data_IF_546306022492
#
_entry.id   IF_546306022492
#
_cell.length_a   1.000
_cell.length_b   1.000
_cell.length_c   1.000
_cell.angle_alpha   90.00
_cell.angle_beta   90.00
_cell.angle_gamma   90.00
#
_symmetry.space_group_name_H-M   'P 1'
#
loop_
_entity.id
_entity.type
_entity.pdbx_description
1 polymer ?
#
# COMPACT_ATOMS: atom_id res chain seq x y z
N UNK A 1 42.04 -24.37 -17.07
CA UNK A 1 40.61 -24.17 -18.09
C UNK A 1 39.39 -23.76 -16.66
N UNK A 2 39.51 -22.37 -16.83
CA UNK A 2 38.27 -21.62 -16.11
C UNK A 2 37.88 -20.64 -16.90
N UNK A 3 36.75 -20.62 -17.80
CA UNK A 3 35.60 -20.08 -18.25
C UNK A 3 34.44 -20.52 -18.06
N UNK A 4 33.62 -19.90 -17.38
CA UNK A 4 32.61 -20.32 -16.94
C UNK A 4 31.50 -18.93 -15.79
N UNK A 5 32.27 -17.90 -15.40
CA UNK A 5 31.53 -17.46 -14.04
C UNK A 5 31.27 -16.12 -14.31
N UNK A 6 31.51 -15.49 -15.70
CA UNK A 6 31.07 -14.03 -15.84
C UNK A 6 29.89 -13.84 -16.16
N UNK A 7 29.22 -15.14 -16.85
CA UNK A 7 27.98 -14.31 -17.26
C UNK A 7 26.70 -14.66 -16.12
N UNK A 8 27.00 -15.20 -15.10
CA UNK A 8 25.99 -15.62 -14.20
C UNK A 8 25.63 -14.38 -13.09
N UNK A 9 26.81 -13.85 -12.91
CA UNK A 9 26.83 -12.53 -12.44
C UNK A 9 26.19 -11.30 -13.16
N UNK A 10 26.47 -11.23 -14.38
CA UNK A 10 25.39 -10.04 -14.91
C UNK A 10 24.07 -10.09 -14.84
N UNK A 11 24.06 -11.75 -15.36
CA UNK A 11 22.31 -12.37 -15.47
C UNK A 11 22.10 -11.85 -13.79
N UNK A 12 22.70 -12.04 -12.90
CA UNK A 12 21.91 -11.99 -11.67
C UNK A 12 21.67 -10.36 -11.10
N UNK A 13 22.66 -9.20 -11.74
CA UNK A 13 22.48 -8.06 -11.25
C UNK A 13 21.96 -7.80 -12.14
N UNK A 14 21.48 -8.04 -13.70
CA UNK A 14 20.08 -7.28 -14.46
C UNK A 14 18.67 -7.64 -13.73
N UNK A 15 18.59 -8.68 -13.44
CA UNK A 15 17.78 -9.81 -12.93
C UNK A 15 17.49 -9.09 -11.63
N UNK A 16 18.14 -8.12 -10.18
CA UNK A 16 18.37 -8.09 -9.46
C UNK A 16 17.39 -6.48 -9.84
N UNK A 17 18.49 -5.77 -10.93
CA UNK A 17 17.66 -4.21 -11.25
C UNK A 17 16.25 -4.56 -11.48
N UNK A 18 15.71 -5.41 -12.54
CA UNK A 18 14.60 -5.47 -13.15
C UNK A 18 13.61 -5.58 -11.97
N UNK A 19 13.88 -6.57 -10.99
CA UNK A 19 12.63 -6.41 -9.59
C UNK A 19 12.76 -5.38 -9.08
N UNK A 20 13.99 -4.57 -8.86
CA UNK A 20 13.74 -3.43 -8.00
C UNK A 20 13.34 -2.11 -9.06
N UNK A 21 13.40 -2.28 -9.89
CA UNK A 21 12.35 -1.28 -11.12
C UNK A 21 11.63 -1.25 -11.12
N UNK A 22 10.73 -3.11 -11.40
CA UNK A 22 9.59 -3.59 -11.21
C UNK A 22 8.56 -3.17 -9.93
N UNK A 23 9.39 -3.11 -8.52
CA UNK A 23 9.05 -3.01 -7.53
C UNK A 23 8.88 -1.48 -7.24
N UNK A 24 9.75 -0.56 -7.82
CA UNK A 24 9.39 0.55 -7.58
C UNK A 24 8.36 1.43 -8.63
N UNK A 25 8.12 0.73 -9.52
CA UNK A 25 6.83 1.19 -10.57
C UNK A 25 5.58 0.93 -9.89
N UNK A 26 5.64 -0.49 -9.07
CA UNK A 26 4.49 -0.60 -8.62
C UNK A 26 4.08 0.27 -7.49
N UNK A 27 4.99 0.52 -6.81
CA UNK A 27 5.02 1.46 -5.43
C UNK A 27 4.33 2.82 -6.17
N UNK A 28 4.97 3.06 -7.43
CA UNK A 28 4.86 4.41 -7.65
C UNK A 28 3.00 4.63 -8.17
N UNK A 29 2.77 3.27 -9.29
CA UNK A 29 1.24 3.38 -9.84
C UNK A 29 0.83 3.07 -8.05
N UNK A 30 0.69 2.33 -7.26
CA UNK A 30 -0.03 2.10 -6.14
C UNK A 30 -0.33 3.69 -5.50
N UNK A 31 1.11 4.34 -5.40
CA UNK A 31 0.48 5.54 -4.68
C UNK A 31 -0.16 6.81 -5.84
N UNK A 32 0.15 6.80 -7.18
CA UNK A 32 -1.02 7.17 -8.13
C UNK A 32 -2.08 6.83 -8.01
N UNK A 33 -2.31 5.62 -7.64
CA UNK A 33 -3.93 5.51 -7.66
C UNK A 33 -4.70 5.52 -6.38
N UNK A 34 -3.70 5.70 -5.55
CA UNK A 34 -4.32 6.44 -3.77
C UNK A 34 -4.43 7.48 -4.16
N UNK A 35 -3.59 7.89 -4.91
CA UNK A 35 -3.87 9.56 -4.71
C UNK A 35 -5.43 9.82 -5.47
N UNK A 36 -5.57 9.62 -6.61
CA UNK A 36 -6.60 9.54 -7.37
C UNK A 36 -7.57 8.89 -6.77
N UNK A 37 -7.80 7.62 -6.25
CA UNK A 37 -8.85 7.43 -4.69
C UNK A 37 -9.45 8.29 -3.98
N UNK A 38 -8.06 9.18 -3.18
CA UNK A 38 -8.07 10.05 -1.98
C UNK A 38 -8.97 11.25 -2.28
N UNK A 39 -8.82 11.66 -3.84
CA UNK A 39 -9.46 12.95 -4.52
C UNK A 39 -10.82 12.78 -4.81
N UNK A 40 -11.37 11.29 -5.07
CA UNK A 40 -12.62 10.43 -5.05
C UNK A 40 -12.70 10.70 -3.67
N UNK A 41 -13.22 9.79 -3.35
CA UNK A 41 -13.08 10.11 -1.27
C UNK A 41 -13.38 11.46 -1.11
N UNK A 42 -12.60 12.24 -1.16
CA UNK A 42 -12.88 13.89 -0.41
C UNK A 42 -13.95 14.44 -1.10
N UNK A 43 -13.75 14.05 -2.39
CA UNK A 43 -15.20 14.47 -2.90
C UNK A 43 -16.43 14.14 -3.15
N UNK A 44 -16.24 12.69 -2.91
CA UNK A 44 -17.42 12.13 -2.49
C UNK A 44 -18.10 12.70 -0.82
N UNK A 45 -16.93 12.40 0.10
CA UNK A 45 -17.20 12.73 1.49
C UNK A 45 -17.93 14.41 1.28
N UNK A 46 -17.29 15.32 0.11
CA UNK A 46 -17.83 16.75 0.78
C UNK A 46 -19.07 17.02 -0.09
N UNK A 47 -19.47 16.18 -1.08
CA UNK A 47 -20.74 16.55 -1.67
C UNK A 47 -22.11 15.73 0.03
N UNK A 48 -21.22 14.55 -0.15
CA UNK A 48 -22.54 13.67 1.19
C UNK A 48 -22.75 14.55 2.19
N UNK A 49 -21.43 15.50 2.76
CA UNK A 49 -21.63 16.56 3.54
C UNK A 49 -22.78 17.84 3.68
N UNK A 50 -23.06 17.99 2.12
CA UNK A 50 -24.01 18.41 1.75
C UNK A 50 -25.30 18.04 1.32
N UNK A 51 -25.25 16.69 1.53
CA UNK A 51 -26.27 16.21 1.31
C UNK A 51 -27.23 16.22 0.30
N UNK A 52 -25.56 16.21 -0.74
CA UNK A 52 -26.15 16.07 -2.18
C UNK A 52 -25.81 14.64 -2.79
N UNK A 53 -26.82 14.31 -3.72
CA UNK A 53 -26.23 12.35 -4.05
C UNK A 53 -24.83 12.68 -5.16
N UNK A 54 -23.90 12.00 -3.77
CA UNK A 54 -23.04 11.54 -4.31
C UNK A 54 -21.65 11.19 -5.08
N UNK A 55 -22.78 10.45 -5.86
CA UNK A 55 -22.45 10.00 -6.60
C UNK A 55 -22.45 10.27 -8.13
N UNK A 56 -22.65 11.82 -8.36
CA UNK A 56 -22.64 12.48 -9.63
C UNK A 56 -21.34 13.60 -9.15
N UNK A 57 -20.49 13.07 -8.21
CA UNK A 57 -19.59 13.50 -7.37
C UNK A 57 -18.33 13.45 -8.04
N UNK A 58 -18.10 13.86 -9.12
CA UNK A 58 -16.63 13.66 -9.80
C UNK A 58 -15.72 13.92 -9.02
N UNK A 59 -14.32 13.66 -9.72
CA UNK A 59 -13.12 13.81 -9.18
C UNK A 59 -12.63 15.37 -8.88
N UNK A 60 -13.59 16.22 -9.28
CA UNK A 60 -13.12 17.60 -9.24
C UNK A 60 -13.76 18.26 -8.09
N UNK A 61 -15.18 17.84 -7.76
CA UNK A 61 -15.91 18.53 -6.71
C UNK A 61 -14.91 18.93 -5.28
N UNK A 62 -14.44 18.40 -4.82
CA UNK A 62 -13.33 18.90 -3.78
C UNK A 62 -12.15 19.65 -4.54
N UNK A 63 -11.50 19.76 -5.38
CA UNK A 63 -10.69 20.70 -5.76
C UNK A 63 -11.01 22.03 -5.66
N UNK A 64 -12.42 21.98 -6.51
CA UNK A 64 -12.85 22.98 -7.20
C UNK A 64 -13.43 24.04 -5.93
N UNK A 65 -13.94 22.98 -5.11
CA UNK A 65 -14.52 23.66 -4.12
C UNK A 65 -13.19 24.31 -3.00
N UNK A 66 -12.12 23.52 -3.06
CA UNK A 66 -10.92 23.75 -2.28
C UNK A 66 -10.41 25.40 -3.07
N UNK A 67 -10.25 25.70 -4.24
CA UNK A 67 -10.43 26.75 -4.72
C UNK A 67 -10.62 27.88 -4.89
N UNK A 68 -11.85 27.54 -4.67
CA UNK A 68 -13.38 28.76 -4.86
C UNK A 68 -13.27 29.26 -2.90
N UNK A 69 -13.14 28.26 -1.72
CA UNK A 69 -12.80 28.55 -0.22
C UNK A 69 -11.27 29.67 -0.49
N UNK A 70 -10.24 29.21 -1.29
CA UNK A 70 -9.30 30.07 -1.29
C UNK A 70 -9.45 31.17 -1.87
N UNK A 71 -9.86 31.53 -2.88
CA UNK A 71 -10.49 32.68 -3.54
C UNK A 71 -11.33 33.28 -2.69
N UNK A 72 -11.48 33.00 -1.23
CA UNK A 72 -12.17 33.70 -1.00
C UNK A 72 -13.80 33.85 -1.02
N UNK A 73 -14.40 33.00 -1.83
CA UNK A 73 -15.90 32.28 -2.37
C UNK A 73 -16.79 31.76 -1.43
N UNK A 74 -15.90 31.30 -0.39
CA UNK A 74 -16.95 30.43 0.59
C UNK A 74 -16.54 30.61 1.93
N UNK A 75 -17.27 31.45 2.61
CA UNK A 75 -16.49 31.51 3.66
C UNK A 75 -17.67 30.57 5.04
N UNK A 76 -16.59 29.85 5.71
CA UNK A 76 -16.91 28.74 6.54
C UNK A 76 -17.16 27.49 6.18
N UNK A 77 -16.70 26.89 4.86
CA UNK A 77 -16.41 25.57 4.00
C UNK A 77 -15.20 24.99 4.33
N UNK A 78 -14.11 25.65 5.02
CA UNK A 78 -12.67 25.40 4.89
C UNK A 78 -12.60 24.72 6.06
N UNK A 79 -13.50 24.01 7.08
CA UNK A 79 -13.43 22.71 8.03
C UNK A 79 -14.26 21.67 7.68
N UNK A 80 -14.78 21.88 6.84
CA UNK A 80 -15.64 20.39 5.85
C UNK A 80 -14.72 19.89 4.91
N UNK A 81 -14.14 20.57 4.31
CA UNK A 81 -13.03 20.93 3.43
C UNK A 81 -12.31 19.87 3.30
N UNK A 82 -11.37 20.54 4.57
CA UNK A 82 -10.45 19.73 5.28
C UNK A 82 -10.59 18.64 5.53
N UNK A 83 -11.66 18.29 6.73
CA UNK A 83 -11.73 16.82 6.92
C UNK A 83 -12.41 15.99 5.73
N UNK A 84 -13.05 16.51 4.70
CA UNK A 84 -13.40 15.28 4.20
C UNK A 84 -11.62 15.26 2.86
N UNK A 85 -11.14 15.76 2.90
CA UNK A 85 -9.51 15.70 2.28
C UNK A 85 -8.92 14.45 3.45
N UNK A 86 -9.14 14.89 4.61
CA UNK A 86 -8.35 14.03 5.11
C UNK A 86 -8.99 12.48 5.48
N UNK A 87 -10.48 12.72 5.52
CA UNK A 87 -10.87 11.58 5.42
C UNK A 87 -10.66 10.46 3.91
N UNK A 88 -10.51 11.33 3.23
CA UNK A 88 -9.90 10.47 1.68
C UNK A 88 -8.81 9.78 2.01
N UNK A 89 -8.05 10.65 2.34
CA UNK A 89 -6.46 10.65 2.77
C UNK A 89 -6.23 9.15 3.72
N UNK A 90 -7.07 9.35 4.58
CA UNK A 90 -6.59 8.32 5.49
C UNK A 90 -7.29 7.37 5.23
N UNK A 91 -8.64 6.75 4.51
CA UNK A 91 -9.10 5.97 3.51
C UNK A 91 -8.37 5.35 3.09
N UNK A 92 -8.19 6.23 1.90
CA UNK A 92 -7.41 5.84 0.98
C UNK A 92 -5.59 5.08 0.55
N UNK A 93 -5.21 5.21 2.13
CA UNK A 93 -3.41 4.88 2.57
C UNK A 93 -3.51 3.94 3.65
N UNK A 94 -4.61 4.16 4.47
CA UNK A 94 -4.54 3.88 6.01
C UNK A 94 -5.22 2.68 5.93
N UNK A 95 -6.07 2.49 5.11
CA UNK A 95 -6.68 1.22 5.21
C UNK A 95 -5.81 0.16 4.55
N UNK A 96 -5.10 0.35 3.40
CA UNK A 96 -4.37 -0.31 3.17
C UNK A 96 -2.68 -0.77 4.11
N UNK A 97 -2.56 0.71 4.63
CA UNK A 97 -1.57 -0.13 5.54
C UNK A 97 -1.73 -0.28 6.21
N UNK A 98 -2.79 -0.60 7.18
CA UNK A 98 -2.87 -1.22 7.74
C UNK A 98 -3.61 -2.78 7.97
N UNK A 99 -3.63 -2.90 6.69
CA UNK A 99 -3.84 -4.33 5.84
C UNK A 99 -2.68 -5.07 5.26
N UNK A 100 -1.38 -4.15 5.21
CA UNK A 100 -0.52 -4.84 4.95
C UNK A 100 0.62 -5.28 6.79
N UNK A 101 -0.10 -4.35 7.33
CA UNK A 101 0.72 -4.16 8.67
C UNK A 101 -0.23 -5.81 9.34
N UNK A 102 -1.44 -6.04 9.59
CA UNK A 102 -2.06 -6.91 10.12
C UNK A 102 -1.77 -8.60 9.27
N UNK A 103 -1.12 -8.39 7.88
CA UNK A 103 -0.64 -9.43 7.34
C UNK A 103 0.92 -9.88 7.51
N UNK A 104 1.50 -8.74 7.69
CA UNK A 104 3.09 -8.71 8.43
C UNK A 104 2.60 -9.55 9.59
N UNK A 105 2.20 -8.38 10.80
CA UNK A 105 1.61 -9.36 12.38
C UNK A 105 1.05 -10.80 12.65
N UNK A 106 0.51 -11.15 11.23
CA UNK A 106 0.00 -12.36 10.97
C UNK A 106 0.99 -13.33 11.11
N UNK A 107 2.02 -12.79 9.92
CA UNK A 107 3.04 -14.03 9.64
C UNK A 107 3.83 -13.88 10.30
N UNK A 108 4.47 -12.74 10.85
CA UNK A 108 4.86 -12.53 12.12
C UNK A 108 4.98 -14.03 13.19
N UNK A 109 4.04 -14.09 13.50
CA UNK A 109 3.37 -14.76 15.00
C UNK A 109 3.10 -15.83 14.53
N UNK A 110 3.10 -16.64 13.17
CA UNK A 110 3.09 -17.89 12.70
C UNK A 110 4.28 -18.24 12.77
N UNK A 111 4.70 -18.79 14.21
CA UNK A 111 5.75 -19.76 14.44
C UNK A 111 6.15 -21.02 13.33
N UNK A 112 6.57 -20.36 11.83
CA UNK A 112 6.92 -21.55 10.92
C UNK A 112 7.75 -22.51 11.69
N UNK A 113 8.27 -22.83 12.95
CA UNK A 113 8.84 -23.49 13.20
C UNK A 113 7.99 -23.70 14.46
N UNK A 114 7.40 -24.30 14.91
CA UNK A 114 6.82 -24.69 16.55
C UNK A 114 7.65 -24.85 17.31
N UNK A 115 7.64 -25.89 18.27
CA UNK A 115 8.92 -26.01 19.16
C UNK A 115 9.33 -27.21 18.41
N UNK A 116 9.35 -27.66 16.91
CA UNK A 116 10.28 -28.47 16.07
C UNK A 116 11.53 -27.95 15.94
N UNK A 117 12.31 -28.59 16.68
CA UNK A 117 13.57 -29.01 16.88
C UNK A 117 14.34 -29.86 15.53
N UNK A 118 14.80 -29.37 14.38
CA UNK A 118 15.74 -30.42 13.97
C UNK A 118 15.96 -31.94 14.31
N UNK A 119 15.57 -33.22 13.97
CA UNK A 119 15.46 -34.00 14.48
C UNK A 119 17.13 -34.07 14.79
N UNK A 120 17.84 -34.50 15.79
CA UNK A 120 19.45 -34.69 16.50
C UNK A 120 19.49 -35.84 15.90
N UNK A 121 21.08 -36.35 15.60
CA UNK A 121 21.07 -37.85 14.84
C UNK A 121 21.33 -38.90 15.68
N UNK A 122 20.33 -38.76 17.26
CA UNK A 122 20.35 -39.85 18.11
C UNK A 122 18.78 -39.98 17.69
N UNK A 123 18.10 -38.93 17.63
CA UNK A 123 16.61 -39.32 17.12
C UNK A 123 16.38 -39.97 15.96
N UNK A 124 17.07 -39.29 14.95
CA UNK A 124 17.27 -40.17 13.44
C UNK A 124 17.73 -42.03 13.40
N UNK A 125 18.64 -42.08 14.31
CA UNK A 125 19.00 -43.43 14.73
C UNK A 125 17.87 -44.34 15.47
N UNK A 126 17.14 -43.51 16.28
CA UNK A 126 16.19 -44.02 16.93
C UNK A 126 14.96 -44.58 16.03
N UNK A 127 14.96 -43.77 15.33
CA UNK A 127 13.81 -43.95 13.73
C UNK A 127 14.16 -44.80 12.67
N UNK A 128 15.68 -45.59 12.83
CA UNK A 128 15.91 -46.09 11.93
C UNK A 128 16.18 -46.06 10.50
N UNK A 129 15.89 -44.69 10.53
CA UNK A 129 16.83 -44.03 9.35
C UNK A 129 18.28 -43.56 9.12
N UNK A 130 18.91 -43.86 9.29
CA UNK A 130 20.35 -44.59 9.61
C UNK A 130 20.86 -45.63 9.79
#
# INVERSE_FOLDING_TARGET
MDIGKPTASAQSASAYHAVRALQTLAIVVAAAGGLVLALWLASFFFVASHHVNPLHAGLHAWPDAALAWYDGRLSNEGRRLAAAALFGVVLAFGVPALGVYTLLDRSGRRRLYGSARFANEADIRRAGLL
#
